data_IF_303516622913
#
_entry.id   IF_303516622913
#
_cell.length_a   1.000
_cell.length_b   1.000
_cell.length_c   1.000
_cell.angle_alpha   90.00
_cell.angle_beta   90.00
_cell.angle_gamma   90.00
#
_symmetry.space_group_name_H-M   'P 1'
#
loop_
_entity.id
_entity.type
_entity.pdbx_description
1 polymer ?
#
# COMPACT_ATOMS: atom_id res chain seq x y z
N UNK A 1 47.29 -26.90 -47.23
CA UNK A 1 46.42 -27.08 -46.53
C UNK A 1 45.38 -26.00 -45.81
N UNK A 2 44.59 -26.15 -45.91
CA UNK A 2 43.72 -24.50 -45.28
C UNK A 2 42.93 -25.67 -44.59
N UNK A 3 43.00 -25.06 -43.23
CA UNK A 3 41.98 -25.43 -42.14
C UNK A 3 40.95 -24.48 -41.68
N UNK A 4 39.77 -24.80 -42.67
CA UNK A 4 38.38 -24.01 -42.16
C UNK A 4 37.68 -24.55 -40.67
N UNK A 5 37.76 -23.90 -39.68
CA UNK A 5 37.09 -23.98 -38.55
C UNK A 5 35.99 -23.60 -38.79
N UNK A 6 34.49 -24.55 -38.41
CA UNK A 6 33.48 -24.64 -38.91
C UNK A 6 33.16 -23.81 -37.60
N UNK A 7 32.88 -22.94 -37.30
CA UNK A 7 32.35 -22.17 -35.85
C UNK A 7 31.08 -22.66 -35.87
N UNK A 8 30.73 -23.30 -34.39
CA UNK A 8 29.16 -23.97 -34.26
C UNK A 8 28.65 -22.58 -33.01
N UNK A 9 27.16 -22.60 -34.00
CA UNK A 9 26.70 -21.46 -33.20
C UNK A 9 25.98 -21.40 -31.79
N UNK A 10 26.46 -20.96 -30.89
CA UNK A 10 26.00 -20.79 -29.37
C UNK A 10 24.58 -21.00 -29.26
N UNK A 11 23.74 -21.07 -28.89
CA UNK A 11 22.15 -21.06 -28.68
C UNK A 11 22.30 -19.88 -27.73
N UNK A 12 21.38 -19.19 -28.84
CA UNK A 12 21.03 -17.42 -27.87
C UNK A 12 20.16 -17.39 -26.74
N UNK A 13 20.79 -17.59 -25.59
CA UNK A 13 19.71 -17.52 -24.34
C UNK A 13 18.67 -16.42 -24.21
N UNK A 14 17.60 -17.15 -24.49
CA UNK A 14 16.07 -16.95 -24.54
C UNK A 14 16.06 -16.14 -23.23
N UNK A 15 15.55 -14.26 -23.67
CA UNK A 15 15.95 -13.83 -22.74
C UNK A 15 14.14 -14.01 -21.54
N UNK A 16 14.36 -14.28 -20.54
CA UNK A 16 12.84 -14.38 -19.38
C UNK A 16 12.38 -13.32 -19.75
N UNK A 17 11.01 -13.26 -20.54
CA UNK A 17 10.49 -12.04 -20.33
C UNK A 17 10.51 -11.33 -18.98
N UNK A 18 10.54 -10.34 -18.79
CA UNK A 18 11.02 -9.94 -17.12
C UNK A 18 9.31 -10.00 -16.43
N UNK A 19 9.65 -10.60 -15.48
CA UNK A 19 8.41 -10.29 -14.41
C UNK A 19 8.17 -8.98 -13.71
N UNK A 20 7.09 -8.48 -14.25
CA UNK A 20 6.83 -7.02 -13.51
C UNK A 20 7.41 -6.43 -12.48
N UNK A 21 8.09 -5.54 -12.15
CA UNK A 21 8.92 -4.93 -11.82
C UNK A 21 8.48 -5.18 -10.04
N UNK A 22 8.67 -6.34 -9.72
CA UNK A 22 9.09 -6.44 -7.51
C UNK A 22 9.83 -5.75 -7.69
N UNK A 23 9.76 -4.74 -6.77
CA UNK A 23 10.47 -3.96 -5.96
C UNK A 23 11.95 -4.78 -5.95
N UNK A 24 12.92 -4.53 -6.32
CA UNK A 24 14.65 -5.12 -6.47
C UNK A 24 14.31 -4.84 -4.70
N UNK A 25 15.08 -5.70 -3.78
CA UNK A 25 15.25 -6.14 -2.69
C UNK A 25 16.23 -4.88 -2.44
N UNK A 26 16.34 -4.54 -1.28
CA UNK A 26 17.00 -3.64 -0.76
C UNK A 26 18.73 -4.04 -0.74
N UNK A 27 19.30 -3.22 -1.63
CA UNK A 27 20.52 -3.92 -1.93
C UNK A 27 21.22 -4.28 -0.39
N UNK A 28 21.82 -5.70 -0.22
CA UNK A 28 22.24 -6.28 0.86
C UNK A 28 21.27 -7.16 2.22
N UNK A 29 20.13 -6.66 2.02
CA UNK A 29 18.80 -7.61 2.97
C UNK A 29 19.00 -9.25 2.26
N UNK A 30 19.21 -9.50 2.96
CA UNK A 30 18.84 -11.62 2.16
C UNK A 30 17.50 -11.70 2.93
N UNK A 31 16.57 -11.74 1.54
CA UNK A 31 14.81 -11.87 1.90
C UNK A 31 14.46 -13.12 2.29
N UNK A 32 15.84 -14.05 2.95
CA UNK A 32 15.08 -15.61 3.38
C UNK A 32 15.22 -14.80 5.29
N UNK A 33 15.86 -13.64 5.56
CA UNK A 33 16.38 -13.37 6.51
C UNK A 33 14.77 -13.27 7.53
N UNK A 34 14.63 -13.43 8.85
CA UNK A 34 13.23 -13.17 9.53
C UNK A 34 13.31 -11.50 9.36
N UNK A 35 13.92 -10.73 9.70
CA UNK A 35 14.04 -9.19 9.42
C UNK A 35 13.77 -8.95 8.25
N UNK A 36 13.52 -9.17 7.10
CA UNK A 36 13.04 -9.25 5.55
C UNK A 36 11.77 -9.77 5.74
N UNK A 37 11.77 -10.61 6.16
CA UNK A 37 10.30 -11.01 6.16
C UNK A 37 9.02 -9.90 7.23
N UNK A 38 9.61 -9.74 8.12
CA UNK A 38 9.32 -8.12 9.39
C UNK A 38 8.88 -7.55 8.16
N UNK A 39 9.93 -6.74 7.69
CA UNK A 39 10.04 -5.66 6.78
C UNK A 39 8.83 -5.62 5.65
N UNK A 40 8.73 -6.74 5.22
CA UNK A 40 8.12 -7.21 3.85
C UNK A 40 6.22 -7.02 4.40
N UNK A 41 6.56 -7.49 5.69
CA UNK A 41 4.92 -7.26 6.15
C UNK A 41 4.59 -5.93 6.50
N UNK A 42 5.78 -5.43 7.41
CA UNK A 42 5.18 -3.93 7.62
C UNK A 42 4.74 -3.24 6.49
N UNK A 43 5.51 -3.20 5.09
CA UNK A 43 5.83 -3.04 3.55
C UNK A 43 4.11 -3.02 3.48
N UNK A 44 3.57 -4.49 3.57
CA UNK A 44 2.39 -4.42 2.91
C UNK A 44 1.35 -3.94 4.05
N UNK A 45 1.17 -3.82 5.54
CA UNK A 45 0.25 -2.53 5.67
C UNK A 45 0.14 -1.23 5.42
N UNK A 46 1.61 -0.81 5.64
CA UNK A 46 1.65 0.79 5.40
C UNK A 46 0.85 0.88 3.47
N UNK A 47 1.41 -0.16 3.04
CA UNK A 47 0.89 0.25 1.14
C UNK A 47 -0.74 0.56 1.33
N UNK A 48 -1.53 -0.85 2.05
CA UNK A 48 -3.00 -0.48 2.41
C UNK A 48 -3.15 0.52 3.26
N UNK A 49 -2.41 0.97 4.26
CA UNK A 49 -3.22 2.35 4.55
C UNK A 49 -2.65 3.25 4.06
N UNK A 50 -2.00 3.39 2.98
CA UNK A 50 -1.04 5.00 2.16
C UNK A 50 -1.68 4.40 0.79
N UNK A 51 -2.74 3.83 -0.49
CA UNK A 51 -2.49 2.85 -1.76
C UNK A 51 -2.60 3.73 -2.58
N UNK A 52 -2.19 4.84 -2.47
CA UNK A 52 -1.84 6.46 -3.51
C UNK A 52 -0.42 6.72 -2.95
N UNK A 53 0.07 6.41 -2.24
CA UNK A 53 1.62 6.76 -1.23
C UNK A 53 2.81 6.43 -2.73
N UNK A 54 3.90 7.10 -2.54
CA UNK A 54 5.26 6.87 -3.28
C UNK A 54 5.90 5.51 -2.74
N UNK A 55 5.67 4.43 -3.64
CA UNK A 55 6.97 2.96 -3.15
C UNK A 55 8.05 3.57 -2.50
N UNK A 56 8.84 4.57 -2.81
CA UNK A 56 10.36 4.86 -2.15
C UNK A 56 9.66 5.36 -0.49
N UNK A 57 8.97 6.32 -0.69
CA UNK A 57 8.06 6.74 1.00
C UNK A 57 7.04 5.63 1.71
N UNK A 58 6.69 4.87 0.83
CA UNK A 58 5.92 3.45 2.19
C UNK A 58 7.18 2.41 2.70
N UNK A 59 8.41 2.80 1.52
CA UNK A 59 9.66 1.57 2.04
C UNK A 59 9.83 2.50 3.38
N UNK A 60 10.52 3.84 3.56
CA UNK A 60 10.93 4.45 4.26
C UNK A 60 10.18 4.12 5.75
N UNK A 61 8.46 4.81 5.57
CA UNK A 61 7.97 4.05 6.73
C UNK A 61 7.70 2.98 7.11
N UNK A 62 7.59 2.10 6.61
CA UNK A 62 7.99 0.64 6.71
C UNK A 62 9.54 0.20 7.55
N UNK A 63 10.43 0.91 7.22
CA UNK A 63 11.63 0.63 8.06
C UNK A 63 11.86 1.67 9.03
N UNK A 64 11.56 2.58 9.26
CA UNK A 64 10.87 3.54 10.43
C UNK A 64 10.02 2.64 11.37
N UNK A 65 9.10 2.22 11.10
CA UNK A 65 8.41 0.92 11.83
C UNK A 65 8.91 -0.10 12.65
N UNK A 66 9.48 -0.65 11.64
CA UNK A 66 10.37 -1.92 11.88
C UNK A 66 11.76 -1.25 13.15
N UNK A 67 12.09 0.09 13.02
CA UNK A 67 12.86 0.31 13.72
C UNK A 67 12.58 0.88 15.24
N UNK A 68 11.35 1.06 15.10
CA UNK A 68 10.64 1.64 16.22
C UNK A 68 10.31 0.65 17.17
N UNK A 69 9.83 -0.75 16.73
CA UNK A 69 9.87 -1.76 17.62
C UNK A 69 10.96 -2.90 17.71
N UNK A 70 11.73 -2.55 17.15
CA UNK A 70 13.56 -2.84 17.88
C UNK A 70 14.03 -1.85 18.73
N UNK A 71 13.41 -0.66 18.62
CA UNK A 71 13.45 0.44 19.80
C UNK A 71 12.97 0.14 20.84
N UNK A 72 11.53 -0.08 20.58
CA UNK A 72 10.84 -0.51 22.06
C UNK A 72 11.37 -2.18 22.75
N UNK A 73 11.58 -2.97 22.06
CA UNK A 73 12.26 -3.87 22.69
C UNK A 73 13.58 -3.72 23.68
N UNK A 74 14.55 -2.71 23.05
CA UNK A 74 15.59 -2.02 23.84
C UNK A 74 15.18 -1.25 25.06
N UNK A 75 14.63 -0.35 24.96
CA UNK A 75 13.74 0.07 26.09
C UNK A 75 13.33 -0.58 27.39
N UNK A 76 12.43 -1.95 26.92
CA UNK A 76 12.00 -3.05 27.77
C UNK A 76 13.01 -3.62 28.20
N UNK A 77 14.16 -3.88 27.60
CA UNK A 77 15.53 -4.37 28.29
C UNK A 77 16.46 -3.48 29.05
N UNK A 78 15.54 -2.24 29.45
CA UNK A 78 16.39 -1.28 30.82
C UNK A 78 17.21 -0.24 29.54
N UNK A 79 17.75 -0.46 28.24
CA UNK A 79 18.57 0.97 27.08
C UNK A 79 18.04 2.06 27.41
N UNK A 80 18.46 2.96 28.55
CA UNK A 80 17.98 4.19 28.65
C UNK A 80 17.89 5.17 27.64
N UNK A 81 19.09 4.51 26.62
CA UNK A 81 19.50 5.89 25.64
C UNK A 81 18.24 5.29 24.30
N UNK A 82 17.71 4.64 24.28
CA UNK A 82 16.49 3.67 23.42
C UNK A 82 15.66 4.45 23.62
N UNK A 83 15.23 5.31 24.53
CA UNK A 83 14.19 6.19 25.17
C UNK A 83 14.26 7.13 23.74
N UNK A 84 15.12 8.24 23.93
CA UNK A 84 15.47 9.64 23.00
C UNK A 84 15.49 8.94 21.44
N UNK A 85 15.75 7.49 20.78
CA UNK A 85 15.87 7.20 19.90
C UNK A 85 14.51 6.86 19.26
N UNK A 86 13.86 6.02 20.42
CA UNK A 86 12.22 6.45 20.44
C UNK A 86 11.01 7.11 19.71
N UNK A 87 11.52 8.08 20.64
CA UNK A 87 10.75 9.57 20.11
C UNK A 87 11.30 9.69 19.09
N UNK A 88 12.60 10.05 19.13
CA UNK A 88 12.69 10.39 17.72
C UNK A 88 12.24 9.95 16.33
N UNK A 89 12.40 8.28 16.22
CA UNK A 89 11.63 7.67 15.27
C UNK A 89 9.86 7.29 15.59
N UNK A 90 9.48 8.03 16.12
CA UNK A 90 7.80 7.93 16.60
C UNK A 90 7.52 9.44 15.72
N UNK A 91 8.42 10.45 16.32
CA UNK A 91 8.14 12.09 15.48
C UNK A 91 8.36 11.46 14.08
N UNK A 92 9.20 11.44 13.51
CA UNK A 92 9.25 11.61 12.36
C UNK A 92 8.81 10.12 11.44
N UNK A 93 8.42 9.18 11.73
CA UNK A 93 7.05 8.48 11.48
C UNK A 93 5.89 9.06 11.32
N UNK A 94 5.46 9.81 12.66
CA UNK A 94 4.24 11.16 12.16
C UNK A 94 4.41 11.89 11.05
N UNK A 95 5.54 12.50 11.00
CA UNK A 95 5.55 13.31 9.95
C UNK A 95 5.70 12.81 9.20
N UNK A 96 6.03 12.04 8.15
CA UNK A 96 6.07 11.17 6.89
C UNK A 96 4.67 10.58 6.74
N UNK A 97 3.93 9.89 7.91
CA UNK A 97 2.49 9.59 7.13
C UNK A 97 1.42 10.71 7.59
N UNK A 98 2.06 11.81 7.69
CA UNK A 98 1.32 13.41 7.81
C UNK A 98 1.43 13.58 6.62
N UNK A 99 2.66 13.61 5.86
CA UNK A 99 3.18 14.30 4.44
C UNK A 99 2.30 12.94 3.35
N UNK A 100 2.17 11.62 3.72
CA UNK A 100 1.37 10.64 2.73
C UNK A 100 -0.10 11.21 2.87
N UNK A 101 -0.47 11.49 3.94
CA UNK A 101 -2.02 11.75 4.13
C UNK A 101 -2.61 13.27 3.19
N UNK A 102 -1.56 13.88 3.38
CA UNK A 102 -1.71 15.65 2.78
C UNK A 102 -1.72 15.02 1.06
N UNK A 103 -1.21 14.54 0.19
CA UNK A 103 -0.68 13.81 -0.57
C UNK A 103 -2.02 13.00 -0.87
N UNK A 104 -2.39 12.11 -0.06
CA UNK A 104 -3.37 11.70 -0.44
C UNK A 104 -4.86 12.25 -0.87
N UNK A 105 -4.85 13.01 0.26
CA UNK A 105 -6.42 14.13 0.19
C UNK A 105 -6.07 15.11 -1.34
N UNK A 106 -4.92 15.03 -1.81
CA UNK A 106 -4.88 15.54 -3.16
C UNK A 106 -5.41 14.67 -4.67
N UNK A 107 -5.05 13.42 -4.01
CA UNK A 107 -4.90 12.37 -5.11
C UNK A 107 -6.58 11.66 -5.03
N UNK A 108 -6.95 11.42 -3.82
CA UNK A 108 -8.40 10.54 -3.69
C UNK A 108 -8.92 11.77 -5.07
N UNK A 109 -10.23 11.07 -5.23
CA UNK A 109 -11.36 11.39 -6.06
C UNK A 109 -12.26 12.34 -5.41
N UNK A 110 -12.59 13.34 -5.31
CA UNK A 110 -13.37 14.79 -5.07
C UNK A 110 -14.69 13.63 -4.42
N UNK A 111 -14.35 13.59 -2.94
CA UNK A 111 -15.65 13.20 -2.52
C UNK A 111 -16.58 13.51 -2.87
N UNK A 112 -17.88 13.06 -3.29
CA UNK A 112 -19.31 13.90 -3.64
C UNK A 112 -19.43 14.81 -2.88
N UNK A 113 -19.68 16.12 -3.25
CA UNK A 113 -19.90 17.29 -2.08
C UNK A 113 -21.52 17.01 -1.37
N UNK A 114 -21.99 16.80 -0.51
CA UNK A 114 -23.46 16.80 0.30
C UNK A 114 -24.47 16.77 -0.45
N UNK A 115 -24.09 18.06 -1.31
CA UNK A 115 -24.72 18.76 -2.26
C UNK A 115 -25.27 18.19 -3.65
N UNK A 116 -24.04 17.20 -4.32
CA UNK A 116 -24.51 16.21 -5.68
C UNK A 116 -24.61 15.13 -4.48
N UNK A 117 -24.93 14.49 -2.96
CA UNK A 117 -25.07 13.43 -2.91
C UNK A 117 -26.76 13.19 -2.64
N UNK A 118 -27.11 14.61 -1.92
CA UNK A 118 -28.52 14.98 -1.97
C UNK A 118 -29.05 15.17 -3.34
N UNK A 119 -28.66 15.53 -4.55
CA UNK A 119 -29.06 15.81 -5.85
C UNK A 119 -29.57 14.51 -6.15
N UNK A 120 -28.37 13.47 -6.16
CA UNK A 120 -28.42 11.76 -6.64
C UNK A 120 -29.37 10.80 -5.73
N UNK A 121 -29.90 11.57 -4.50
CA UNK A 121 -30.52 11.33 -4.07
C UNK A 121 -32.06 11.37 -4.47
N UNK A 122 -32.24 12.87 -4.62
CA UNK A 122 -33.48 13.93 -5.02
C UNK A 122 -34.08 12.99 -7.08
N UNK A 123 -32.48 12.83 -7.51
CA UNK A 123 -32.85 12.17 -8.79
C UNK A 123 -33.16 10.77 -8.69
N UNK A 124 -32.92 9.70 -7.51
CA UNK A 124 -33.94 8.45 -7.61
C UNK A 124 -35.48 9.13 -7.52
N UNK A 125 -35.85 8.77 -8.65
CA UNK A 125 -37.45 8.69 -8.44
C UNK A 125 -37.62 7.98 -7.70
N UNK A 126 -39.08 8.94 -6.76
CA UNK A 126 -39.75 8.11 -5.49
C UNK A 126 -39.98 6.87 -6.28
N UNK A 127 -39.95 5.85 -5.42
CA UNK A 127 -41.31 4.45 -6.11
C UNK A 127 -42.09 5.05 -5.46
N UNK A 128 -43.12 5.83 -6.50
CA UNK A 128 -45.26 5.78 -6.17
C UNK A 128 -45.62 4.96 -6.17
N UNK A 129 -46.05 4.25 -4.80
CA UNK A 129 -46.82 3.37 -4.48
C UNK A 129 -47.60 2.81 -5.65
N UNK A 130 -47.70 1.84 -6.32
CA UNK A 130 -48.35 1.76 -7.64
C UNK A 130 -49.96 1.62 -6.71
N UNK A 131 -51.28 2.74 -7.26
CA UNK A 131 -52.35 2.81 -6.94
C UNK A 131 -53.49 2.01 -6.93
N UNK A 132 -52.71 0.53 -7.26
CA UNK A 132 -53.55 -0.32 -7.51
C UNK A 132 -53.33 -1.44 -6.44
N UNK A 133 -53.00 -1.18 -5.38
CA UNK A 133 -52.76 -2.34 -4.05
C UNK A 133 -53.39 -1.95 -3.19
N UNK A 134 -54.53 -0.41 -3.36
CA UNK A 134 -55.41 -0.16 -2.43
C UNK A 134 -56.46 -0.41 -2.46
N UNK A 135 -56.46 -1.16 -3.53
CA UNK A 135 -58.25 -1.85 -3.77
C UNK A 135 -58.55 -3.40 -2.93
N UNK A 136 -59.07 -2.94 -1.86
CA UNK A 136 -59.28 -3.69 -1.17
C UNK A 136 -60.91 -4.42 -1.25
N UNK A 137 -61.25 -5.92 -2.14
CA UNK A 137 -62.26 -6.29 -2.71
C UNK A 137 -63.51 -5.96 -1.05
N UNK A 138 -64.17 -5.50 -1.69
CA UNK A 138 -65.09 -5.34 -1.11
C UNK A 138 -66.37 -6.17 -1.18
N UNK A 139 -65.96 -7.38 0.11
CA UNK A 139 -67.07 -8.44 0.36
C UNK A 139 -67.99 -8.09 0.72
N UNK A 140 -69.06 -9.15 -0.01
CA UNK A 140 -70.67 -9.40 0.01
C UNK A 140 -71.00 -10.57 0.22
#
# INVERSE_FOLDING_TARGET
MSDTATATPQPKKKRRFGRPDVPRPLAGLDMRSQEAKVFLARLEEVTKEFPFGDPARLREIAGLRVALEQTQLEVLRGNARAREDLVRISNLISRREGELCARQATKAPATPSLKEHLARIAARRPIVPRADELAEPDDR
#
